data_IF_457775499668
#
_entry.id   IF_457775499668
#
_cell.length_a   1.000
_cell.length_b   1.000
_cell.length_c   1.000
_cell.angle_alpha   90.00
_cell.angle_beta   90.00
_cell.angle_gamma   90.00
#
_symmetry.space_group_name_H-M   'P 1'
#
loop_
_entity.id
_entity.type
_entity.pdbx_description
1 polymer ?
#
# COMPACT_ATOMS: atom_id res chain seq x y z
N UNK A 1 -11.69 3.90 12.71
CA UNK A 1 -10.36 4.66 12.24
C UNK A 1 -10.01 5.28 13.92
N UNK A 2 -8.65 5.39 13.97
CA UNK A 2 -8.03 5.81 15.31
C UNK A 2 -8.07 7.68 15.25
N UNK A 3 -7.62 8.20 16.37
CA UNK A 3 -7.66 9.86 15.99
C UNK A 3 -6.30 9.95 15.30
N UNK A 4 -5.45 9.36 14.92
CA UNK A 4 -4.37 9.68 14.55
C UNK A 4 -4.09 9.35 13.15
N UNK A 5 -5.21 8.83 12.84
CA UNK A 5 -5.09 8.51 11.23
C UNK A 5 -6.34 9.91 10.85
N UNK A 6 -7.27 9.86 11.80
CA UNK A 6 -8.84 11.06 11.47
C UNK A 6 -7.81 12.37 11.71
N UNK A 7 -6.66 12.46 12.44
CA UNK A 7 -6.14 13.39 12.23
C UNK A 7 -4.98 13.82 10.86
N UNK A 8 -4.61 12.57 10.34
CA UNK A 8 -4.00 12.72 9.02
C UNK A 8 -4.66 12.73 7.88
N UNK A 9 -6.02 12.10 7.99
CA UNK A 9 -7.07 12.48 6.81
C UNK A 9 -7.46 14.46 6.86
N UNK A 10 -8.04 14.33 8.19
CA UNK A 10 -8.38 15.88 7.96
C UNK A 10 -6.76 16.32 7.20
N UNK A 11 -6.00 16.55 7.74
CA UNK A 11 -4.48 17.14 6.95
C UNK A 11 -4.89 16.83 5.89
N UNK A 12 -5.19 15.89 4.99
CA UNK A 12 -4.81 15.63 3.66
C UNK A 12 -6.32 16.26 3.08
N UNK A 13 -7.36 16.64 3.04
CA UNK A 13 -8.35 17.47 3.21
C UNK A 13 -7.95 19.15 2.94
N UNK A 14 -7.40 19.14 3.41
CA UNK A 14 -7.20 20.76 3.46
C UNK A 14 -6.12 20.61 2.67
N UNK A 15 -4.53 19.78 2.64
CA UNK A 15 -3.86 19.98 1.64
C UNK A 15 -4.50 19.71 0.42
N UNK A 16 -5.70 19.20 -0.09
CA UNK A 16 -6.45 19.00 -1.35
C UNK A 16 -7.09 19.80 -2.12
N UNK A 17 -7.06 21.29 -1.06
CA UNK A 17 -7.82 22.27 -1.15
C UNK A 17 -6.55 23.48 -1.95
N UNK A 18 -5.89 23.16 -2.07
CA UNK A 18 -4.47 23.69 -2.55
C UNK A 18 -3.66 23.01 -3.15
N UNK A 19 -3.26 21.74 -3.72
CA UNK A 19 -2.70 21.25 -4.80
C UNK A 19 -3.08 21.30 -6.17
N UNK A 20 -2.14 21.23 -6.80
CA UNK A 20 -2.38 20.76 -8.36
C UNK A 20 -3.36 19.34 -8.66
N UNK A 21 -4.20 19.63 -9.02
CA UNK A 21 -4.48 18.29 -9.78
C UNK A 21 -3.78 17.74 -10.92
N UNK A 22 -4.05 16.78 -11.09
CA UNK A 22 -3.74 15.91 -11.87
C UNK A 22 -2.13 15.26 -12.00
N UNK A 23 -1.95 15.50 -10.99
CA UNK A 23 -0.32 15.34 -10.66
C UNK A 23 -0.13 13.67 -10.12
N UNK A 24 1.38 12.99 -9.89
CA UNK A 24 1.12 12.13 -9.66
C UNK A 24 1.04 12.14 -8.24
N UNK A 25 0.34 10.15 -8.23
CA UNK A 25 0.03 10.12 -6.48
C UNK A 25 0.56 9.14 -5.87
N UNK A 26 1.19 8.56 -4.64
CA UNK A 26 1.30 7.77 -4.02
C UNK A 26 0.31 7.29 -3.05
N UNK A 27 -0.01 6.52 -2.59
CA UNK A 27 -1.48 6.20 -1.51
C UNK A 27 -1.27 4.68 -1.34
N UNK A 28 -1.81 4.86 0.07
CA UNK A 28 -1.73 3.19 0.53
C UNK A 28 -1.91 3.19 2.11
N UNK A 29 -1.11 2.30 2.89
CA UNK A 29 -0.71 2.65 4.03
C UNK A 29 0.36 3.29 4.69
N UNK A 30 1.26 1.75 5.76
CA UNK A 30 2.53 2.51 6.23
C UNK A 30 3.43 2.37 4.76
N UNK A 31 3.63 1.60 4.24
CA UNK A 31 4.66 1.28 3.43
C UNK A 31 4.68 2.32 2.29
N UNK A 32 3.26 3.13 2.04
CA UNK A 32 3.45 4.47 1.53
C UNK A 32 3.75 5.70 2.32
N UNK A 33 3.04 5.77 3.34
CA UNK A 33 3.54 6.93 4.26
C UNK A 33 5.00 7.29 4.98
N UNK A 34 5.65 5.69 5.14
CA UNK A 34 6.83 6.19 5.12
C UNK A 34 8.31 6.41 3.83
N UNK A 35 7.41 6.30 2.79
CA UNK A 35 8.58 6.10 1.39
C UNK A 35 8.86 7.84 1.42
N UNK A 36 9.98 7.72 1.66
CA UNK A 36 11.10 9.13 1.28
C UNK A 36 10.91 9.16 -0.48
N UNK A 37 9.87 9.51 -0.89
CA UNK A 37 9.56 9.65 -2.29
C UNK A 37 10.07 10.84 -2.97
N UNK A 38 9.74 11.64 -1.85
CA UNK A 38 10.43 12.99 -2.78
C UNK A 38 11.64 13.65 -2.75
N UNK A 39 12.37 12.72 -1.95
CA UNK A 39 13.73 13.24 -1.31
C UNK A 39 14.51 12.06 -2.50
N UNK A 40 14.16 10.71 -2.68
CA UNK A 40 14.61 9.50 -3.49
C UNK A 40 14.11 10.20 -5.35
N UNK A 41 13.25 10.84 -5.47
CA UNK A 41 12.87 11.16 -6.66
C UNK A 41 13.75 12.67 -7.14
N UNK A 42 13.96 13.28 -6.26
CA UNK A 42 14.97 14.89 -6.59
C UNK A 42 16.37 13.66 -6.80
N UNK A 43 16.75 13.20 -6.07
CA UNK A 43 18.30 12.61 -6.23
C UNK A 43 18.72 11.66 -7.82
N UNK A 44 17.18 11.59 -8.24
CA UNK A 44 17.23 10.61 -9.53
C UNK A 44 16.87 11.10 -10.69
N UNK A 45 16.85 13.05 -10.13
CA UNK A 45 16.11 14.06 -11.27
C UNK A 45 14.73 13.82 -11.55
N UNK A 46 14.15 13.64 -10.87
CA UNK A 46 12.52 13.82 -11.21
C UNK A 46 12.64 14.48 -10.81
N UNK A 47 11.53 15.98 -12.10
CA UNK A 47 10.96 16.94 -11.68
C UNK A 47 9.30 16.63 -11.53
N UNK A 48 8.76 15.42 -11.74
CA UNK A 48 7.55 15.45 -11.95
C UNK A 48 6.84 16.02 -10.46
N UNK A 49 5.50 16.48 -10.67
CA UNK A 49 5.15 16.76 -9.17
C UNK A 49 4.36 15.39 -8.48
N UNK A 50 4.68 15.36 -7.32
CA UNK A 50 4.26 13.74 -6.29
C UNK A 50 3.75 13.91 -5.32
N UNK A 51 2.40 13.94 -5.17
CA UNK A 51 1.79 13.41 -3.45
C UNK A 51 1.77 12.60 -2.78
N UNK A 52 1.76 12.61 -1.82
CA UNK A 52 1.94 11.33 -0.65
C UNK A 52 0.71 11.45 -0.05
N UNK A 53 -0.10 10.03 -0.18
CA UNK A 53 -1.79 10.23 1.07
C UNK A 53 -1.36 8.77 1.62
N UNK A 54 -0.89 8.31 1.78
CA UNK A 54 -0.49 7.29 2.56
C UNK A 54 -0.54 7.59 4.33
N UNK A 55 -1.14 6.22 5.07
CA UNK A 55 -1.76 6.41 6.08
C UNK A 55 -0.83 5.31 7.29
N UNK A 56 -0.63 5.23 8.11
CA UNK A 56 0.03 3.89 8.76
C UNK A 56 -0.81 3.43 9.61
N UNK A 57 -1.19 2.14 9.67
CA UNK A 57 -2.54 1.45 9.97
C UNK A 57 -3.80 0.93 9.26
N UNK A 58 -3.40 1.91 8.32
CA UNK A 58 -4.68 1.80 6.68
C UNK A 58 -4.72 0.63 6.52
N UNK A 59 -6.57 0.04 6.70
CA UNK A 59 -6.84 -1.46 5.92
C UNK A 59 -8.02 -0.80 4.54
N UNK A 60 -8.00 -1.99 3.74
CA UNK A 60 -9.31 -1.30 2.66
C UNK A 60 -10.29 -0.60 2.91
N UNK A 61 -10.32 -1.71 4.19
CA UNK A 61 -12.23 -0.81 4.36
C UNK A 61 -12.33 0.65 4.55
N UNK A 62 -11.35 0.90 5.48
CA UNK A 62 -11.31 2.18 5.90
C UNK A 62 -10.45 3.32 4.65
N UNK A 63 -10.02 2.72 3.77
CA UNK A 63 -9.45 3.63 2.42
C UNK A 63 -10.73 3.60 1.68
N UNK A 64 -11.57 2.39 1.52
CA UNK A 64 -12.90 2.58 0.57
C UNK A 64 -13.67 3.85 1.23
N UNK A 65 -14.10 3.79 2.91
CA UNK A 65 -14.96 4.65 3.24
C UNK A 65 -13.80 6.15 2.55
N UNK A 66 -12.91 6.45 2.59
CA UNK A 66 -12.07 7.41 2.67
C UNK A 66 -11.14 8.06 1.04
N UNK A 67 -12.34 6.86 0.10
CA UNK A 67 -10.90 7.43 -1.00
C UNK A 67 -11.17 8.27 -1.67
N UNK A 68 -12.11 9.14 -1.64
CA UNK A 68 -11.75 11.02 -2.03
C UNK A 68 -11.34 11.42 -1.69
N UNK A 69 -10.58 11.90 -0.05
CA UNK A 69 -9.57 12.93 0.17
C UNK A 69 -8.06 11.62 -0.01
N UNK A 70 -8.35 10.83 -0.23
CA UNK A 70 -6.62 9.70 -0.39
C UNK A 70 -6.34 9.60 -1.56
N UNK A 71 -7.47 9.76 -2.22
CA UNK A 71 -7.06 9.78 -3.96
C UNK A 71 -8.08 11.05 -5.04
N UNK A 72 -9.45 10.15 -4.91
CA UNK A 72 -10.68 10.82 -5.84
C UNK A 72 -9.99 12.08 -6.49
N UNK A 73 -10.15 13.43 -5.19
CA UNK A 73 -10.18 14.88 -4.95
C UNK A 73 -8.90 14.54 -5.83
N UNK A 74 -7.71 14.51 -5.46
CA UNK A 74 -6.71 15.01 -6.29
C UNK A 74 -6.79 14.49 -8.24
N UNK A 75 -7.47 13.76 -8.61
CA UNK A 75 -7.80 13.53 -9.96
C UNK A 75 -6.18 13.20 -10.31
N UNK A 76 -5.76 12.14 -9.99
CA UNK A 76 -4.20 12.20 -10.12
C UNK A 76 -3.75 11.31 -11.97
N UNK A 77 -3.27 12.05 -12.45
CA UNK A 77 -2.87 11.18 -14.26
C UNK A 77 -2.29 9.60 -13.92
N UNK A 78 -1.08 9.21 -12.74
CA UNK A 78 -1.18 8.22 -12.60
C UNK A 78 -0.85 7.94 -10.84
N UNK A 79 -1.35 6.97 -10.31
CA UNK A 79 -1.62 6.31 -9.18
C UNK A 79 -1.08 5.35 -8.84
N UNK A 80 -0.24 5.19 -7.78
CA UNK A 80 0.43 4.21 -7.35
C UNK A 80 -0.16 3.68 -6.04
N UNK A 81 -0.66 2.63 -6.23
CA UNK A 81 -1.12 2.05 -4.49
C UNK A 81 -0.73 0.91 -4.09
N UNK A 82 -0.69 0.83 -2.34
CA UNK A 82 -0.37 0.17 -1.74
C UNK A 82 -1.05 -0.24 -0.32
N UNK A 83 -2.20 -0.37 -0.73
CA UNK A 83 -3.05 -1.20 0.66
C UNK A 83 -3.29 -2.71 0.88
N UNK A 84 -3.69 -3.42 1.47
CA UNK A 84 -3.74 -4.31 1.81
C UNK A 84 -3.02 -5.43 3.03
N UNK A 85 -1.90 -4.85 3.40
CA UNK A 85 -1.01 -5.97 4.56
C UNK A 85 -1.43 -5.86 5.68
N UNK A 86 -2.59 -4.38 5.89
CA UNK A 86 -3.18 -4.67 7.94
C UNK A 86 -4.27 -5.49 7.53
N UNK A 87 -4.39 -5.89 6.10
CA UNK A 87 -5.93 -6.96 6.09
C UNK A 87 -5.54 -8.22 5.86
N UNK A 88 -4.48 -8.58 6.25
CA UNK A 88 -3.58 -9.99 6.25
C UNK A 88 -3.79 -10.54 7.96
N UNK A 89 -4.86 -10.63 8.26
CA UNK A 89 -5.40 -11.03 9.94
C UNK A 89 -6.51 -11.56 9.92
N UNK A 90 -6.83 -12.61 10.87
CA UNK A 90 -7.62 -13.32 11.21
C UNK A 90 -8.96 -12.82 12.16
N UNK A 91 -7.93 -11.48 12.71
CA UNK A 91 -8.89 -10.81 13.89
C UNK A 91 -10.42 -10.08 13.31
N UNK A 92 -10.42 -9.98 12.04
CA UNK A 92 -11.17 -9.32 11.49
C UNK A 92 -12.42 -10.07 11.13
N UNK A 93 -11.50 -10.92 9.47
CA UNK A 93 -12.21 -11.66 8.81
C UNK A 93 -12.03 -13.03 8.64
N UNK A 94 -11.50 -13.91 9.47
CA UNK A 94 -10.74 -15.10 10.29
C UNK A 94 -10.21 -15.87 8.43
N UNK A 95 -10.99 -17.11 8.59
CA UNK A 95 -10.65 -17.63 6.92
C UNK A 95 -10.83 -16.64 5.76
N UNK A 96 -11.85 -15.59 6.00
CA UNK A 96 -12.50 -14.88 4.78
C UNK A 96 -11.49 -13.85 4.12
N UNK A 97 -10.59 -13.30 4.78
CA UNK A 97 -9.35 -12.11 4.95
C UNK A 97 -9.41 -11.86 3.69
N UNK A 98 -8.38 -13.08 2.61
CA UNK A 98 -8.00 -13.17 1.39
C UNK A 98 -9.15 -12.79 0.44
N UNK A 99 -10.50 -13.10 0.40
CA UNK A 99 -11.69 -13.16 -0.02
C UNK A 99 -12.09 -11.25 -0.09
N UNK A 100 -11.84 -11.00 1.02
CA UNK A 100 -12.52 -9.80 1.38
C UNK A 100 -11.65 -8.83 0.94
N UNK A 101 -10.29 -9.39 1.02
CA UNK A 101 -9.28 -8.06 -0.04
C UNK A 101 -9.67 -8.34 -1.08
N UNK A 102 -9.47 -8.88 -1.71
CA UNK A 102 -10.15 -9.33 -3.29
C UNK A 102 -11.34 -8.25 -4.05
N UNK A 103 -12.07 -8.78 -2.81
CA UNK A 103 -12.98 -7.89 -3.42
C UNK A 103 -13.61 -6.26 -2.99
N UNK A 104 -12.83 -5.76 -2.06
CA UNK A 104 -12.09 -4.66 -1.64
C UNK A 104 -11.11 -4.03 -3.03
N UNK A 105 -10.05 -4.32 -3.63
CA UNK A 105 -9.25 -4.54 -4.61
C UNK A 105 -10.36 -3.95 -5.85
N UNK A 106 -10.80 -4.63 -5.95
CA UNK A 106 -12.21 -4.55 -6.94
C UNK A 106 -12.70 -3.42 -7.29
N UNK A 107 -13.45 -3.34 -5.81
CA UNK A 107 -14.19 -1.85 -5.49
C UNK A 107 -13.45 -1.14 -5.29
N UNK A 108 -11.97 -0.65 -4.95
CA UNK A 108 -11.70 0.70 -4.84
C UNK A 108 -10.77 0.96 -7.01
N UNK A 109 -10.60 -0.08 -7.85
CA UNK A 109 -10.37 -0.19 -9.23
C UNK A 109 -11.49 0.66 -9.77
N UNK A 110 -13.08 0.26 -9.56
CA UNK A 110 -14.46 0.34 -10.19
C UNK A 110 -14.30 1.71 -9.84
N UNK A 111 -14.45 2.08 -8.46
CA UNK A 111 -14.30 3.66 -8.19
C UNK A 111 -13.47 4.47 -8.35
N UNK A 112 -12.32 3.90 -8.93
CA UNK A 112 -11.43 4.75 -9.70
C UNK A 112 -11.71 4.91 -11.08
N UNK A 113 -11.58 4.08 -12.09
CA UNK A 113 -12.24 3.74 -13.25
C UNK A 113 -13.56 4.32 -13.63
N UNK A 114 -14.77 4.46 -12.48
CA UNK A 114 -15.78 5.32 -12.64
C UNK A 114 -15.62 6.61 -12.73
N UNK A 115 -14.76 7.34 -12.31
CA UNK A 115 -14.43 8.57 -11.54
C UNK A 115 -13.44 9.45 -12.46
N UNK A 116 -12.58 8.84 -12.69
CA UNK A 116 -11.15 8.84 -13.00
C UNK A 116 -10.67 8.31 -14.56
N UNK A 117 -11.23 8.30 -15.47
CA UNK A 117 -11.77 7.82 -17.14
C UNK A 117 -9.90 7.52 -17.33
N UNK A 118 -9.24 8.22 -17.73
CA UNK A 118 -7.48 8.37 -18.12
C UNK A 118 -6.55 7.98 -16.80
N UNK A 119 -6.57 7.95 -16.00
CA UNK A 119 -5.86 7.96 -15.00
C UNK A 119 -5.47 6.51 -15.37
N UNK A 120 -4.13 6.21 -14.91
CA UNK A 120 -2.94 5.10 -15.01
C UNK A 120 -2.54 4.66 -13.63
N UNK A 121 -3.16 3.37 -13.20
CA UNK A 121 -3.62 2.89 -12.40
C UNK A 121 -2.10 1.41 -11.80
N UNK A 122 -1.68 1.50 -10.81
CA UNK A 122 -0.61 0.75 -10.71
C UNK A 122 -0.54 0.34 -9.25
N UNK A 123 -0.93 -0.77 -9.23
CA UNK A 123 -1.23 -1.68 -8.01
C UNK A 123 0.08 -2.47 -7.43
N UNK A 124 0.88 -2.04 -6.37
CA UNK A 124 2.34 -2.57 -6.17
C UNK A 124 1.95 -3.61 -5.23
N UNK A 125 2.82 -4.66 -5.37
CA UNK A 125 2.58 -6.26 -4.77
C UNK A 125 3.26 -6.09 -3.23
N UNK A 126 2.47 -6.22 -2.27
CA UNK A 126 2.49 -6.91 -1.05
C UNK A 126 4.10 -7.41 -1.07
N UNK A 127 4.80 -7.18 0.16
CA UNK A 127 6.07 -7.59 0.75
C UNK A 127 6.04 -8.38 2.10
N UNK A 128 6.68 -9.25 2.21
CA UNK A 128 6.37 -10.51 2.92
C UNK A 128 7.19 -9.81 4.02
N UNK A 129 6.83 -10.06 5.03
CA UNK A 129 7.21 -10.12 6.98
C UNK A 129 8.53 -11.25 6.98
N UNK A 130 9.40 -10.12 7.47
CA UNK A 130 10.58 -11.18 8.53
C UNK A 130 10.10 -11.14 9.62
N UNK A 131 9.67 -12.42 10.15
CA UNK A 131 9.91 -12.90 11.37
C UNK A 131 10.44 -13.19 12.26
N UNK A 132 12.05 -13.36 11.86
CA UNK A 132 13.40 -13.87 12.57
C UNK A 132 13.79 -12.50 12.86
N UNK A 133 13.39 -11.45 12.33
CA UNK A 133 14.28 -10.49 13.44
C UNK A 133 14.93 -10.54 14.67
N UNK A 134 15.86 -9.75 15.47
CA UNK A 134 15.83 -10.14 16.60
C UNK A 134 14.77 -9.22 17.54
N UNK A 135 14.38 -8.58 16.91
CA UNK A 135 13.36 -7.18 17.52
C UNK A 135 12.42 -7.94 17.46
N UNK A 136 11.87 -9.06 17.20
CA UNK A 136 10.48 -9.39 16.95
C UNK A 136 10.06 -10.21 18.49
N UNK A 137 8.89 -9.56 19.32
CA UNK A 137 8.35 -9.98 20.56
C UNK A 137 7.11 -11.04 19.43
N UNK A 138 7.07 -11.65 21.38
CA UNK A 138 6.10 -12.69 20.68
C UNK A 138 4.59 -12.12 20.48
N UNK A 139 4.08 -10.75 21.08
CA UNK A 139 2.70 -10.34 20.38
C UNK A 139 2.89 -9.71 18.71
N UNK A 140 4.31 -9.16 18.13
CA UNK A 140 4.14 -9.01 16.90
C UNK A 140 4.55 -10.37 15.91
N UNK A 141 4.72 -11.69 16.22
CA UNK A 141 5.09 -12.58 15.70
C UNK A 141 3.70 -12.98 16.10
N UNK A 142 2.57 -13.20 16.90
CA UNK A 142 1.16 -13.41 17.15
C UNK A 142 0.79 -12.63 15.88
N UNK A 143 0.81 -11.27 15.69
CA UNK A 143 0.17 -10.34 14.65
C UNK A 143 0.38 -10.32 13.54
N UNK A 144 1.52 -10.93 13.60
CA UNK A 144 2.16 -11.34 11.71
C UNK A 144 1.80 -12.29 11.27
N UNK A 145 1.29 -13.29 12.40
CA UNK A 145 1.15 -15.24 11.83
C UNK A 145 1.08 -15.44 10.92
N UNK A 146 -0.07 -14.53 9.77
CA UNK A 146 -0.54 -14.52 9.29
C UNK A 146 0.28 -14.05 7.73
N UNK A 147 1.42 -13.10 8.20
CA UNK A 147 2.38 -12.63 6.67
C UNK A 147 3.60 -13.62 6.41
N UNK A 148 2.87 -14.80 6.03
CA UNK A 148 4.28 -15.81 5.82
C UNK A 148 4.29 -15.60 4.24
N UNK A 149 5.40 -16.14 3.42
CA UNK A 149 5.27 -16.34 2.20
C UNK A 149 4.68 -16.74 1.10
N UNK A 150 3.57 -17.93 1.67
CA UNK A 150 2.60 -18.73 0.71
C UNK A 150 1.67 -17.77 1.20
N UNK A 151 1.17 -17.19 2.13
CA UNK A 151 0.08 -16.17 1.79
C UNK A 151 0.08 -14.87 0.86
N UNK A 152 1.57 -14.31 1.11
CA UNK A 152 1.80 -13.34 0.74
C UNK A 152 2.13 -13.23 -1.43
N UNK A 153 2.58 -15.10 -1.49
CA UNK A 153 2.35 -15.30 -2.82
C UNK A 153 0.83 -15.32 -3.42
N UNK A 154 0.20 -16.30 -2.42
CA UNK A 154 -1.23 -16.25 -2.79
C UNK A 154 -1.93 -14.56 -3.10
N UNK A 155 -1.90 -13.76 -1.95
CA UNK A 155 -2.59 -12.60 -2.12
C UNK A 155 -1.76 -11.18 -2.93
N UNK A 156 -0.44 -11.94 -3.88
CA UNK A 156 -0.28 -10.81 -4.93
C UNK A 156 -0.75 -11.82 -6.18
N UNK A 157 -0.71 -12.54 -6.37
CA UNK A 157 -1.15 -13.41 -8.42
C UNK A 157 -2.29 -12.82 -8.24
N UNK A 158 -3.38 -12.91 -7.02
CA UNK A 158 -5.01 -12.07 -7.22
C UNK A 158 -5.32 -11.02 -7.86
N UNK A 159 -4.20 -10.00 -7.18
CA UNK A 159 -4.21 -8.68 -7.59
C UNK A 159 -3.49 -8.09 -9.11
N UNK A 160 -2.66 -9.21 -9.48
CA UNK A 160 -1.80 -9.41 -10.72
C UNK A 160 -2.81 -9.48 -11.88
N UNK A 161 -3.68 -10.69 -11.48
CA UNK A 161 -5.28 -10.96 -12.04
C UNK A 161 -6.46 -9.97 -12.31
N UNK A 162 -6.38 -9.31 -11.53
CA UNK A 162 -7.77 -8.40 -11.16
C UNK A 162 -7.05 -7.00 -11.90
N UNK A 163 -5.48 -7.08 -11.53
CA UNK A 163 -5.01 -5.58 -12.62
C UNK A 163 -4.95 -5.51 -14.15
N UNK A 164 -4.68 -6.91 -14.46
CA UNK A 164 -4.68 -7.34 -15.94
C UNK A 164 -6.47 -7.10 -16.46
N UNK A 165 -7.24 -8.05 -15.67
CA UNK A 165 -8.45 -7.59 -16.00
C UNK A 165 -9.01 -6.30 -16.22
N UNK A 166 -8.75 -5.72 -14.80
CA UNK A 166 -9.16 -4.29 -15.31
C UNK A 166 -8.41 -3.15 -16.32
N UNK A 167 -7.09 -3.36 -16.82
CA UNK A 167 -6.58 -2.84 -17.57
C UNK A 167 -5.42 -1.81 -16.46
N UNK A 168 -4.82 -2.39 -15.79
CA UNK A 168 -3.96 -2.30 -14.18
C UNK A 168 -2.91 -2.12 -14.67
N UNK A 169 -1.34 -1.67 -14.03
CA UNK A 169 -0.25 -2.20 -14.28
C UNK A 169 0.08 -2.68 -12.34
N UNK A 170 0.51 -3.83 -12.65
CA UNK A 170 1.07 -4.70 -11.33
C UNK A 170 2.53 -4.02 -10.85
N UNK A 171 3.04 -3.90 -9.67
CA UNK A 171 4.54 -3.93 -9.97
C UNK A 171 4.77 -4.76 -8.93
N UNK A 172 5.76 -5.27 -9.36
CA UNK A 172 5.91 -6.66 -7.84
C UNK A 172 7.80 -6.41 -8.00
N UNK A 173 8.24 -5.82 -6.80
CA UNK A 173 9.72 -5.71 -6.52
C UNK A 173 10.12 -5.99 -5.50
N UNK A 174 9.41 -7.58 -5.30
CA UNK A 174 9.70 -8.76 -3.83
C UNK A 174 11.24 -9.36 -4.00
N UNK A 175 11.73 -9.63 -5.29
CA UNK A 175 12.71 -10.11 -5.53
C UNK A 175 14.13 -9.64 -5.49
N UNK A 176 13.83 -8.85 -5.37
CA UNK A 176 15.33 -7.84 -4.56
C UNK A 176 15.10 -7.67 -2.89
N UNK A 177 13.74 -7.93 -2.61
CA UNK A 177 13.37 -7.28 -1.55
C UNK A 177 13.74 -8.32 -0.14
N UNK A 178 13.11 -9.51 -0.89
CA UNK A 178 13.13 -10.92 0.01
C UNK A 178 14.73 -11.67 -0.27
N UNK A 179 14.80 -12.75 0.71
CA UNK A 179 15.83 -13.24 1.08
C UNK A 179 15.57 -15.03 0.25
N UNK A 180 16.39 -16.08 0.14
CA UNK A 180 16.04 -17.42 0.23
C UNK A 180 15.20 -18.29 0.16
N UNK A 181 14.22 -17.66 1.69
CA UNK A 181 13.12 -18.24 2.13
C UNK A 181 12.26 -17.28 1.78
N UNK A 182 12.29 -16.13 1.16
CA UNK A 182 11.35 -15.70 0.57
C UNK A 182 10.47 -14.25 1.83
N UNK A 183 11.42 -14.57 3.15
CA UNK A 183 11.08 -13.43 3.81
C UNK A 183 12.15 -11.97 3.29
N UNK A 184 11.41 -10.93 3.97
CA UNK A 184 12.00 -9.23 3.85
C UNK A 184 13.72 -9.42 4.28
N UNK A 185 14.96 -9.18 3.19
CA UNK A 185 15.58 -9.41 3.83
C UNK A 185 16.02 -8.17 5.07
N UNK A 186 16.69 -8.79 6.16
CA UNK A 186 16.95 -7.92 8.03
C UNK A 186 17.36 -6.45 7.05
N UNK A 187 18.50 -6.39 6.65
CA UNK A 187 18.86 -5.19 5.95
C UNK A 187 17.97 -4.24 5.33
N UNK A 188 16.74 -4.70 5.09
CA UNK A 188 15.86 -4.06 4.22
C UNK A 188 14.68 -3.77 4.94
N UNK A 189 14.62 -3.97 6.32
CA UNK A 189 13.75 -4.01 7.56
C UNK A 189 14.38 -3.49 8.99
N UNK A 190 13.38 -2.58 9.63
CA UNK A 190 13.64 -2.39 11.10
C UNK A 190 13.05 -3.46 12.05
N UNK A 191 11.67 -3.47 11.62
CA UNK A 191 10.86 -4.14 12.52
C UNK A 191 9.58 -5.72 11.44
N UNK A 192 10.44 -5.96 10.72
CA UNK A 192 10.23 -7.05 10.03
C UNK A 192 8.55 -6.62 8.81
N UNK A 193 8.54 -5.37 8.89
CA UNK A 193 7.73 -5.11 8.01
C UNK A 193 7.77 -4.02 7.15
N UNK A 194 8.47 -2.56 7.62
CA UNK A 194 8.59 -1.29 7.17
C UNK A 194 10.14 -1.31 6.80
N UNK A 195 10.39 -0.71 5.79
CA UNK A 195 11.48 -0.83 4.91
C UNK A 195 12.22 0.13 5.60
N UNK A 196 13.36 0.32 5.58
CA UNK A 196 14.42 1.46 5.86
C UNK A 196 14.42 2.04 4.07
N UNK A 197 15.29 2.95 3.87
CA UNK A 197 15.40 3.90 3.04
C UNK A 197 15.60 3.00 1.51
N UNK A 198 16.84 2.19 1.86
CA UNK A 198 18.07 1.03 0.91
C UNK A 198 16.83 0.88 0.20
N UNK A 199 15.89 0.30 0.69
CA UNK A 199 14.49 -0.58 0.10
C UNK A 199 13.09 0.01 -0.40
N UNK A 200 13.48 1.40 -0.84
CA UNK A 200 12.68 1.60 -1.93
C UNK A 200 12.95 2.37 -3.05
#
# INVERSE_FOLDING_TARGET
MDEIKETKLKNYQYLNEVVIKGEMLFTGSSLMELFYIYEIARSRGIDDIIYNRGISGLNMDEFLQHIYPLLLDLRPTKVFINIGTNDITEETYGDQWLHHMMANIRQILEQILAILLNTKIYLIAFSPANLHLPCQTRASIQWMKLRIPENFDRSNKTPEEIAKTYGCHFINCNAELVDDIKEQKAEHTYDGVHLYANAY
#
